data_IF_278653614406
#
_entry.id   IF_278653614406
#
_cell.length_a   1.000
_cell.length_b   1.000
_cell.length_c   1.000
_cell.angle_alpha   90.00
_cell.angle_beta   90.00
_cell.angle_gamma   90.00
#
_symmetry.space_group_name_H-M   'P 1'
#
loop_
_entity.id
_entity.type
_entity.pdbx_description
1 polymer ?
#
# COMPACT_ATOMS: atom_id res chain seq x y z
N UNK A 1 9.96 -2.69 1.60
CA UNK A 1 9.50 -4.38 1.54
C UNK A 1 9.10 -4.51 0.22
N UNK A 2 8.31 -4.31 -0.56
CA UNK A 2 7.96 -4.00 -2.19
C UNK A 2 9.43 -4.02 -2.80
N UNK A 3 10.06 -2.85 -3.38
CA UNK A 3 10.82 -3.32 -3.56
C UNK A 3 12.21 -4.16 -3.70
N UNK A 4 12.41 -4.65 -2.51
CA UNK A 4 12.83 -6.17 -2.20
C UNK A 4 12.14 -7.59 -2.95
N UNK A 5 11.13 -7.06 -2.86
CA UNK A 5 10.49 -8.24 -3.87
C UNK A 5 9.94 -7.82 -5.24
N UNK A 6 10.31 -7.21 -5.44
CA UNK A 6 10.79 -6.72 -7.31
C UNK A 6 11.97 -7.06 -7.38
N UNK A 7 13.59 -6.88 -7.00
CA UNK A 7 14.40 -7.53 -6.94
C UNK A 7 14.51 -9.11 -6.89
N UNK A 8 13.86 -9.78 -6.07
CA UNK A 8 13.97 -10.92 -5.74
C UNK A 8 13.01 -11.99 -6.50
N UNK A 9 11.61 -11.46 -7.23
CA UNK A 9 10.61 -12.11 -7.60
C UNK A 9 10.39 -11.95 -9.18
N UNK A 10 9.23 -12.45 -9.68
CA UNK A 10 9.17 -11.98 -10.95
C UNK A 10 8.22 -11.00 -10.52
N UNK A 11 7.87 -9.47 -11.53
CA UNK A 11 6.99 -9.04 -11.53
C UNK A 11 5.53 -9.66 -11.65
N UNK A 12 5.57 -10.47 -12.70
CA UNK A 12 4.13 -11.23 -12.74
C UNK A 12 3.64 -11.55 -11.81
N UNK A 13 4.19 -12.12 -11.04
CA UNK A 13 3.78 -12.99 -9.49
C UNK A 13 3.87 -11.60 -8.30
N UNK A 14 4.78 -10.98 -8.61
CA UNK A 14 4.86 -9.53 -7.09
C UNK A 14 3.84 -9.08 -6.64
N UNK A 15 3.66 -8.71 -8.22
CA UNK A 15 3.11 -7.37 -8.00
C UNK A 15 1.22 -7.73 -8.34
N UNK A 16 0.30 -8.92 -8.75
CA UNK A 16 -0.54 -8.95 -8.43
C UNK A 16 -0.94 -9.06 -6.92
N UNK A 17 -0.18 -10.21 -6.68
CA UNK A 17 -0.13 -10.48 -4.66
C UNK A 17 -0.07 -9.20 -4.10
N UNK A 18 0.96 -8.76 -4.15
CA UNK A 18 1.01 -7.29 -3.43
C UNK A 18 -0.16 -6.06 -3.63
N UNK A 19 -0.55 -5.90 -4.94
CA UNK A 19 -1.84 -5.43 -4.99
C UNK A 19 -3.23 -6.50 -4.48
N UNK A 20 -3.24 -7.53 -4.94
CA UNK A 20 -4.55 -8.10 -4.43
C UNK A 20 -4.87 -8.30 -2.97
N UNK A 21 -4.05 -8.36 -2.51
CA UNK A 21 -4.17 -8.45 -0.80
C UNK A 21 -4.11 -7.51 -0.21
N UNK A 22 -4.31 -6.05 -0.38
CA UNK A 22 -4.78 -4.86 -0.02
C UNK A 22 -6.24 -4.95 0.24
N UNK A 23 -7.13 -4.76 -1.31
CA UNK A 23 -8.38 -5.08 -1.79
C UNK A 23 -9.03 -6.12 -0.60
N UNK A 24 -8.55 -7.51 -0.09
CA UNK A 24 -9.10 -8.41 0.09
C UNK A 24 -8.66 -8.46 1.62
N UNK A 25 -7.91 -8.02 2.12
CA UNK A 25 -7.30 -7.72 3.58
C UNK A 25 -8.18 -6.76 4.27
N UNK A 26 -8.14 -5.91 3.68
CA UNK A 26 -8.63 -4.37 4.39
C UNK A 26 -10.23 -4.59 4.58
N UNK A 27 -11.15 -5.02 3.94
CA UNK A 27 -12.19 -5.52 4.46
C UNK A 27 -12.47 -6.29 5.78
N UNK A 28 -11.24 -7.28 5.80
CA UNK A 28 -11.67 -8.41 6.97
C UNK A 28 -11.58 -7.47 8.07
N UNK A 29 -9.74 -7.12 8.06
CA UNK A 29 -9.57 -6.28 9.25
C UNK A 29 -10.21 -5.11 9.95
N UNK A 30 -10.91 -4.18 8.68
CA UNK A 30 -12.03 -3.58 9.03
C UNK A 30 -13.33 -3.79 10.27
N UNK A 31 -14.01 -5.53 9.45
CA UNK A 31 -14.74 -5.62 10.08
C UNK A 31 -14.68 -6.00 11.84
N UNK A 32 -13.26 -6.84 11.67
CA UNK A 32 -12.94 -7.21 13.18
C UNK A 32 -12.24 -6.66 13.96
N UNK A 33 -11.47 -5.27 13.41
CA UNK A 33 -11.31 -3.96 14.05
C UNK A 33 -11.58 -3.03 14.39
N UNK A 34 -12.45 -2.26 13.13
CA UNK A 34 -13.03 -1.48 13.06
C UNK A 34 -14.50 -1.79 13.09
N UNK A 35 -15.20 -2.99 13.99
CA UNK A 35 -16.56 -3.10 13.96
C UNK A 35 -17.55 -2.88 12.11
N UNK A 36 -16.68 -2.53 11.74
CA UNK A 36 -17.74 -2.17 10.18
C UNK A 36 -18.19 -3.46 9.45
N UNK A 37 -19.83 -3.23 9.22
CA UNK A 37 -20.43 -3.61 8.71
C UNK A 37 -20.51 -3.86 7.18
N UNK A 38 -20.37 -4.85 6.12
CA UNK A 38 -20.11 -5.16 4.81
C UNK A 38 -21.32 -5.10 4.35
N UNK A 39 -21.42 -4.50 3.28
CA UNK A 39 -23.12 -4.61 2.30
C UNK A 39 -22.83 -6.12 1.76
N UNK A 40 -23.66 -6.97 1.38
CA UNK A 40 -23.57 -7.91 -0.30
C UNK A 40 -23.19 -7.29 -1.29
N UNK A 41 -23.84 -6.14 -1.79
CA UNK A 41 -23.02 -5.37 -2.79
C UNK A 41 -21.72 -5.64 -3.09
N UNK A 42 -21.24 -4.67 -2.06
CA UNK A 42 -20.07 -4.02 -1.41
C UNK A 42 -18.73 -5.74 -1.16
N UNK A 43 -19.75 -7.05 -0.84
CA UNK A 43 -18.84 -8.29 -0.57
C UNK A 43 -18.24 -8.05 -2.22
N UNK A 44 -19.82 -8.30 -3.12
CA UNK A 44 -19.65 -8.98 -4.64
C UNK A 44 -18.56 -7.95 -5.59
N UNK A 45 -18.47 -6.72 -4.82
CA UNK A 45 -17.12 -5.93 -5.80
C UNK A 45 -16.48 -5.98 -5.08
N UNK A 46 -15.94 -6.06 -4.30
CA UNK A 46 -14.59 -6.53 -3.27
C UNK A 46 -14.04 -8.10 -4.16
N UNK A 47 -14.88 -9.08 -4.60
CA UNK A 47 -14.37 -10.58 -5.08
C UNK A 47 -14.46 -10.07 -6.08
N UNK A 48 -15.44 -9.34 -6.94
CA UNK A 48 -14.74 -8.74 -8.68
C UNK A 48 -13.40 -8.19 -8.57
N UNK A 49 -13.52 -7.53 -7.64
CA UNK A 49 -12.12 -6.43 -8.27
C UNK A 49 -10.73 -7.65 -8.15
N UNK A 50 -10.58 -8.81 -6.81
CA UNK A 50 -9.72 -9.69 -7.01
C UNK A 50 -9.48 -10.69 -7.39
N UNK A 51 -10.77 -11.29 -8.43
CA UNK A 51 -11.00 -11.71 -9.25
C UNK A 51 -10.42 -11.03 -10.32
N UNK A 52 -10.84 -9.76 -10.54
CA UNK A 52 -10.05 -9.30 -11.97
C UNK A 52 -8.45 -8.94 -12.21
N UNK A 53 -8.02 -9.13 -10.51
CA UNK A 53 -6.94 -8.84 -10.58
C UNK A 53 -6.00 -9.90 -10.43
N UNK A 54 -6.70 -11.07 -10.12
CA UNK A 54 -6.30 -12.41 -10.49
C UNK A 54 -5.88 -13.08 -11.88
N UNK A 55 -7.00 -12.94 -12.68
CA UNK A 55 -7.46 -12.64 -13.85
C UNK A 55 -6.82 -12.05 -14.71
N UNK A 56 -6.19 -10.76 -14.75
CA UNK A 56 -5.28 -10.16 -15.55
C UNK A 56 -4.34 -10.87 -15.36
N UNK A 57 -3.30 -11.04 -14.00
CA UNK A 57 -2.27 -11.32 -13.84
C UNK A 57 -2.14 -12.79 -13.94
N UNK A 58 -3.15 -13.67 -14.63
CA UNK A 58 -3.08 -15.03 -14.46
C UNK A 58 -1.53 -15.90 -15.59
N UNK A 59 -1.06 -15.93 -15.20
CA UNK A 59 0.20 -16.32 -15.29
C UNK A 59 0.80 -17.81 -15.01
N UNK A 60 1.02 -19.01 -15.27
CA UNK A 60 1.57 -20.42 -14.93
C UNK A 60 2.30 -20.27 -13.22
N UNK A 61 3.08 -19.32 -13.01
CA UNK A 61 3.52 -19.19 -11.74
C UNK A 61 2.37 -18.84 -10.47
N UNK A 62 1.17 -17.90 -10.69
CA UNK A 62 0.73 -17.50 -10.11
C UNK A 62 -0.35 -18.92 -9.66
N UNK A 63 -0.73 -19.43 -11.29
CA UNK A 63 -1.61 -20.48 -10.61
C UNK A 63 -1.27 -21.84 -9.83
N UNK A 64 0.08 -21.84 -9.74
CA UNK A 64 0.94 -22.85 -9.17
C UNK A 64 0.98 -22.41 -7.68
N UNK A 65 0.76 -21.08 -7.34
CA UNK A 65 0.35 -20.52 -6.05
C UNK A 65 -0.96 -20.81 -5.33
N UNK A 66 -1.70 -20.39 -6.37
CA UNK A 66 -3.46 -21.06 -5.90
C UNK A 66 -3.92 -22.36 -5.81
N UNK A 67 -3.16 -23.06 -6.48
CA UNK A 67 -3.04 -24.38 -6.24
C UNK A 67 -1.93 -25.23 -5.33
N UNK A 68 -0.78 -24.70 -4.81
CA UNK A 68 -0.08 -25.42 -3.86
C UNK A 68 0.29 -23.49 -2.72
N UNK A 69 -0.68 -23.31 -2.22
CA UNK A 69 -0.46 -21.98 -1.50
C UNK A 69 1.33 -21.78 -0.55
N UNK A 70 1.52 -23.31 -0.12
CA UNK A 70 3.05 -23.52 0.86
C UNK A 70 4.03 -22.85 -0.03
N UNK A 71 3.89 -23.38 -1.50
CA UNK A 71 4.90 -22.73 -2.83
C UNK A 71 5.29 -21.27 -2.22
N UNK A 72 4.45 -20.26 -1.58
CA UNK A 72 4.57 -19.03 -1.36
C UNK A 72 5.68 -18.81 -0.35
N UNK A 73 5.64 -19.83 0.25
CA UNK A 73 6.63 -19.51 2.06
C UNK A 73 8.19 -19.95 0.65
N UNK A 74 8.00 -20.68 -0.22
CA UNK A 74 9.26 -21.03 -0.83
C UNK A 74 10.07 -19.86 -1.65
N UNK A 75 9.17 -19.05 -2.25
CA UNK A 75 9.35 -18.15 -2.82
C UNK A 75 9.19 -16.55 -1.91
N UNK A 76 10.72 -16.25 -2.37
CA UNK A 76 11.00 -14.68 -1.54
C UNK A 76 10.12 -13.46 -2.30
N UNK A 77 10.11 -13.64 -3.12
CA UNK A 77 9.25 -12.49 -3.99
C UNK A 77 8.38 -12.49 -3.49
N UNK A 78 7.23 -13.56 -3.68
CA UNK A 78 5.75 -13.68 -3.18
C UNK A 78 6.26 -13.67 -1.70
N UNK A 79 6.91 -13.96 -0.79
CA UNK A 79 7.11 -13.43 0.80
C UNK A 79 6.57 -12.15 0.89
N UNK A 80 7.82 -11.24 0.32
CA UNK A 80 7.62 -9.77 0.20
C UNK A 80 6.25 -9.35 -0.45
N UNK A 81 5.88 -9.41 -1.26
CA UNK A 81 4.47 -9.19 -1.80
C UNK A 81 3.69 -9.25 -0.81
N UNK A 82 3.27 -10.66 -0.33
CA UNK A 82 2.35 -10.88 1.13
C UNK A 82 2.19 -10.01 2.01
N UNK A 83 3.79 -9.76 2.76
CA UNK A 83 4.00 -8.91 3.67
C UNK A 83 3.76 -7.34 3.35
N UNK A 84 4.19 -7.06 2.14
CA UNK A 84 3.37 -5.63 1.50
C UNK A 84 2.27 -5.66 1.63
N UNK A 85 1.39 -6.44 1.40
CA UNK A 85 -0.31 -6.64 1.25
C UNK A 85 -0.72 -6.32 2.83
N UNK A 86 -0.01 -6.65 3.90
CA UNK A 86 -0.54 -6.75 5.15
C UNK A 86 -0.31 -5.48 5.52
N UNK A 87 1.14 -5.14 5.29
CA UNK A 87 1.29 -3.50 5.74
C UNK A 87 0.64 -2.63 5.26
N UNK A 88 0.00 -2.61 3.76
CA UNK A 88 -0.88 -1.37 3.36
C UNK A 88 -2.50 -1.89 3.90
N UNK A 89 -2.86 -2.97 4.56
CA UNK A 89 -3.78 -3.47 5.10
C UNK A 89 -3.86 -2.77 6.86
N UNK A 90 -2.47 -2.77 7.37
CA UNK A 90 -2.57 -2.71 8.34
C UNK A 90 -2.93 -1.02 8.50
N UNK A 91 -1.89 -0.61 7.78
CA UNK A 91 -1.39 1.32 7.47
C UNK A 91 -3.23 1.77 7.59
N UNK A 92 -3.81 1.17 6.14
CA UNK A 92 -5.11 1.52 6.41
C UNK A 92 -6.04 1.66 7.12
N UNK A 93 -6.19 0.67 8.06
CA UNK A 93 -6.56 0.63 9.12
C UNK A 93 -6.71 1.71 10.31
N UNK A 94 -4.74 1.56 10.70
CA UNK A 94 -4.54 2.74 11.30
C UNK A 94 -4.92 4.25 11.00
N UNK A 95 -4.96 4.23 9.46
CA UNK A 95 -5.06 5.78 9.04
C UNK A 95 -6.50 5.85 8.93
N UNK A 96 -7.74 5.07 9.26
CA UNK A 96 -9.18 5.39 9.67
C UNK A 96 -9.09 5.89 10.88
N UNK A 97 -8.63 5.21 11.95
CA UNK A 97 -8.62 5.49 12.91
C UNK A 97 -8.04 6.51 13.22
N UNK A 98 -6.87 7.32 12.30
CA UNK A 98 -6.12 8.42 13.20
C UNK A 98 -7.26 9.57 12.32
N UNK A 99 -7.88 9.52 10.81
CA UNK A 99 -8.56 10.43 10.67
C UNK A 99 -10.26 10.68 10.80
N UNK A 100 -10.34 9.29 11.97
CA UNK A 100 -11.94 9.93 12.80
C UNK A 100 -11.45 10.79 14.02
N UNK A 101 -10.26 10.97 14.37
CA UNK A 101 -9.55 12.04 16.13
C UNK A 101 -9.10 13.29 15.40
N UNK A 102 -9.06 13.19 14.37
CA UNK A 102 -7.59 14.60 13.61
C UNK A 102 -8.37 14.33 11.71
N UNK A 103 -8.43 16.16 11.76
CA UNK A 103 -8.73 16.44 10.32
C UNK A 103 -7.78 15.75 9.44
N UNK A 104 -8.49 15.28 7.85
CA UNK A 104 -7.70 14.72 7.19
C UNK A 104 -6.03 15.10 6.56
N UNK A 105 -6.00 16.53 6.41
CA UNK A 105 -5.22 17.11 5.85
C UNK A 105 -3.90 17.18 7.30
N UNK A 106 -4.71 17.61 8.34
CA UNK A 106 -3.68 17.58 9.76
C UNK A 106 -2.98 16.37 9.68
N UNK A 107 -3.56 15.00 9.91
CA UNK A 107 -3.22 13.68 9.91
C UNK A 107 -2.24 13.64 9.07
N UNK A 108 -2.57 14.09 7.11
CA UNK A 108 -1.75 13.91 6.56
C UNK A 108 -0.02 14.67 7.11
N UNK A 109 -0.17 16.07 7.23
CA UNK A 109 0.97 16.98 7.79
C UNK A 109 1.93 15.92 8.79
N UNK A 110 1.18 15.77 9.78
CA UNK A 110 1.49 15.35 11.14
C UNK A 110 2.91 13.61 10.43
N UNK A 111 1.96 12.65 9.52
CA UNK A 111 2.71 11.59 8.79
C UNK A 111 3.71 11.66 8.01
N UNK A 112 3.42 12.74 7.10
CA UNK A 112 4.88 12.98 6.36
C UNK A 112 6.00 14.02 7.36
N UNK A 113 5.46 14.62 7.92
CA UNK A 113 6.50 15.75 9.00
C UNK A 113 7.01 13.92 9.25
N UNK A 114 6.56 13.38 10.52
CA UNK A 114 7.14 12.13 10.94
C UNK A 114 8.02 11.15 9.87
N UNK A 115 7.38 10.59 8.86
CA UNK A 115 7.71 10.04 8.20
C UNK A 115 9.29 10.49 7.40
N UNK A 116 9.44 12.33 7.36
CA UNK A 116 10.78 12.97 6.55
C UNK A 116 11.70 13.05 8.03
N UNK A 117 11.18 13.06 9.25
CA UNK A 117 12.35 12.94 10.50
C UNK A 117 12.76 11.78 10.48
N UNK A 118 11.86 10.95 10.36
CA UNK A 118 12.89 9.07 10.90
C UNK A 118 13.54 8.67 9.53
N UNK A 119 13.22 9.33 8.17
CA UNK A 119 14.11 8.99 7.29
C UNK A 119 15.12 9.75 6.84
N UNK A 120 15.01 11.03 6.52
CA UNK A 120 15.91 11.93 6.47
C UNK A 120 17.40 11.91 7.32
N UNK A 121 17.28 11.43 8.68
CA UNK A 121 18.51 10.84 8.97
C UNK A 121 19.24 9.56 8.46
N UNK A 122 18.39 8.73 7.76
CA UNK A 122 18.66 7.25 7.23
C UNK A 122 19.52 7.94 5.89
N UNK A 123 18.31 8.29 5.25
CA UNK A 123 19.19 8.71 3.95
C UNK A 123 20.39 9.39 3.65
N UNK A 124 20.72 10.81 4.80
CA UNK A 124 22.03 11.26 4.85
C UNK A 124 22.86 10.35 5.00
N UNK A 125 22.50 9.65 5.70
CA UNK A 125 23.87 8.54 6.79
C UNK A 125 24.43 7.58 5.40
N UNK A 126 23.17 7.00 4.28
CA UNK A 126 22.92 6.35 3.16
C UNK A 126 23.90 6.97 1.91
N UNK A 127 23.36 8.02 1.51
CA UNK A 127 23.91 8.45 0.34
C UNK A 127 24.80 9.70 0.43
N UNK A 128 24.85 10.33 1.57
CA UNK A 128 25.69 11.44 1.69
C UNK A 128 24.71 12.81 1.52
N UNK A 129 25.25 14.01 1.53
CA UNK A 129 24.51 15.24 1.69
C UNK A 129 24.71 15.43 0.28
N UNK A 130 26.04 15.16 -0.70
CA UNK A 130 25.98 15.65 -1.72
C UNK A 130 25.13 14.93 -3.14
N UNK A 131 25.44 13.65 -2.73
CA UNK A 131 24.08 12.82 -3.85
C UNK A 131 22.84 14.06 -3.48
N UNK A 132 22.25 13.90 -2.66
CA UNK A 132 21.00 14.33 -2.16
C UNK A 132 20.91 15.84 -2.98
N UNK A 133 22.04 16.48 -2.43
CA UNK A 133 22.03 18.01 -3.65
C UNK A 133 21.93 18.01 -5.17
N UNK A 134 23.11 16.74 -5.25
CA UNK A 134 22.89 16.58 -6.90
C UNK A 134 21.67 16.26 -7.62
N UNK A 135 20.89 15.35 -6.55
CA UNK A 135 19.45 14.48 -6.96
C UNK A 135 18.61 15.62 -7.04
N UNK A 136 18.63 16.60 -6.12
CA UNK A 136 17.46 18.43 -6.23
C UNK A 136 18.23 18.95 -7.48
N UNK A 137 19.40 19.17 -7.52
CA UNK A 137 19.53 19.96 -8.44
C UNK A 137 18.90 19.54 -9.81
N UNK A 138 19.61 18.62 -10.01
CA UNK A 138 19.21 17.58 -10.98
C UNK A 138 17.45 17.43 -11.43
N UNK A 139 16.77 17.23 -10.64
CA UNK A 139 15.73 16.65 -10.76
C UNK A 139 14.39 17.68 -10.03
N UNK A 140 14.63 18.80 -9.29
CA UNK A 140 14.08 19.36 -8.81
C UNK A 140 12.60 19.32 -8.81
N UNK A 141 11.90 20.04 -10.06
CA UNK A 141 10.66 20.18 -10.57
C UNK A 141 9.79 18.65 -10.93
N UNK A 142 10.43 17.61 -10.98
CA UNK A 142 9.89 16.07 -10.85
C UNK A 142 9.77 15.57 -9.67
N UNK A 143 10.40 15.82 -8.44
CA UNK A 143 10.44 15.82 -7.27
C UNK A 143 9.41 16.96 -6.45
N UNK A 144 9.19 18.11 -6.86
CA UNK A 144 8.16 18.96 -6.16
C UNK A 144 6.73 18.54 -6.63
N UNK A 145 6.66 18.04 -8.05
CA UNK A 145 5.51 17.56 -8.31
C UNK A 145 4.92 16.23 -8.07
N UNK A 146 6.28 15.38 -8.05
CA UNK A 146 5.79 14.27 -7.68
C UNK A 146 5.33 14.26 -6.07
N UNK A 147 5.68 15.55 -5.09
CA UNK A 147 5.44 15.36 -4.13
C UNK A 147 4.11 16.22 -3.58
N UNK A 148 3.75 16.87 -4.31
CA UNK A 148 2.88 17.68 -4.25
C UNK A 148 1.51 16.24 -5.08
N UNK A 149 1.64 15.92 -5.99
CA UNK A 149 0.94 15.15 -6.69
C UNK A 149 0.56 13.85 -5.38
N UNK A 150 1.80 13.42 -5.05
CA UNK A 150 1.40 12.41 -3.56
C UNK A 150 0.38 13.06 -2.69
N UNK A 151 1.03 13.99 -2.34
CA UNK A 151 0.34 14.88 -1.06
C UNK A 151 -1.37 14.26 -1.52
N UNK A 152 -1.64 15.31 -2.53
CA UNK A 152 -3.13 15.47 -3.20
C UNK A 152 -3.85 13.82 -3.20
N UNK A 153 -3.21 13.22 -3.59
CA UNK A 153 -3.56 11.96 -3.75
C UNK A 153 -3.74 11.33 -2.72
N UNK A 154 -2.61 11.44 -1.41
CA UNK A 154 -2.98 10.95 0.22
C UNK A 154 -4.27 11.16 0.55
N UNK A 155 -4.09 13.03 0.30
CA UNK A 155 -5.18 13.65 1.58
C UNK A 155 -6.57 13.22 0.71
N UNK A 156 -6.93 12.96 -0.11
CA UNK A 156 -7.90 12.87 -1.14
C UNK A 156 -8.71 11.24 -0.41
N UNK A 157 -7.22 10.24 -0.41
CA UNK A 157 -7.72 9.33 0.57
C UNK A 157 -8.13 9.11 1.54
N UNK A 158 -7.63 9.98 2.55
CA UNK A 158 -8.18 9.88 3.59
C UNK A 158 -9.21 11.01 4.32
N UNK A 159 -9.34 11.98 3.06
CA UNK A 159 -10.58 12.25 3.11
C UNK A 159 -11.70 11.63 2.75
N UNK A 160 -11.59 10.67 1.84
CA UNK A 160 -12.64 9.77 1.86
C UNK A 160 -12.59 8.57 2.91
N UNK A 161 -11.60 8.41 3.61
CA UNK A 161 -11.66 7.73 4.44
C UNK A 161 -12.25 8.33 6.19
N UNK A 162 -12.54 9.50 5.82
CA UNK A 162 -13.16 10.61 6.76
C UNK A 162 -14.96 10.55 6.65
N UNK A 163 -14.88 10.49 5.96
CA UNK A 163 -16.27 10.40 5.49
C UNK A 163 -17.02 8.78 4.92
N UNK A 164 -16.66 7.65 4.71
CA UNK A 164 -16.76 6.47 4.10
C UNK A 164 -16.35 5.40 4.55
N UNK A 165 -16.60 4.56 5.03
CA UNK A 165 -16.01 3.30 5.86
C UNK A 165 -14.85 2.98 4.86
N UNK A 166 -13.97 2.44 5.50
CA UNK A 166 -12.10 1.81 4.77
C UNK A 166 -12.55 0.83 3.70
N UNK A 167 -13.72 -0.27 4.58
CA UNK A 167 -13.70 -1.73 3.52
C UNK A 167 -14.31 -1.29 2.22
N UNK A 168 -14.78 0.32 1.62
CA UNK A 168 -15.61 0.74 0.26
C UNK A 168 -14.42 1.18 -0.65
N UNK A 169 -13.63 1.79 0.24
CA UNK A 169 -12.52 2.76 -0.34
C UNK A 169 -10.79 2.28 -0.48
N UNK A 170 -10.66 1.27 0.33
CA UNK A 170 -9.32 0.56 -0.04
C UNK A 170 -9.36 -0.61 -1.24
#
# INVERSE_FOLDING_TARGET
LLGRGYAQGDLSVVYPIARGFGPMLVPILAVILLGETISLPAVLGIAAIVAGIYIISWTGELQRFLFQPWSILSNTGARYAVLTGLTIAVYAIIDKRGVSHVQPFLYMYLMTLGSAVCLFPYIRRKWGTQALGRTWRSHRKSIVAAGLLTSLAYGLVLTAFSLSRVSYIA
#
